data_IF_059655633567
#
_entry.id   IF_059655633567
#
_cell.length_a   1.000
_cell.length_b   1.000
_cell.length_c   1.000
_cell.angle_alpha   90.00
_cell.angle_beta   90.00
_cell.angle_gamma   90.00
#
_symmetry.space_group_name_H-M   'P 1'
#
loop_
_entity.id
_entity.type
_entity.pdbx_description
1 polymer ?
#
# COMPACT_ATOMS: atom_id res chain seq x y z
N UNK A 1 20.72 4.46 -2.35
CA UNK A 1 20.06 2.66 -3.95
C UNK A 1 19.30 3.62 -4.04
N UNK A 2 19.14 2.29 -5.47
CA UNK A 2 18.25 2.76 -6.59
C UNK A 2 17.21 1.23 -6.39
N UNK A 3 15.92 1.41 -6.55
CA UNK A 3 15.44 0.19 -6.09
C UNK A 3 14.11 0.52 -7.15
N UNK A 4 13.84 -0.62 -8.27
CA UNK A 4 13.19 -0.57 -9.61
C UNK A 4 11.90 -1.72 -8.88
N UNK A 5 11.16 -1.19 -8.63
CA UNK A 5 9.79 -1.75 -7.99
C UNK A 5 8.68 -1.86 -9.69
N UNK A 6 8.32 -3.60 -10.25
CA UNK A 6 7.33 -3.59 -11.12
C UNK A 6 6.39 -3.12 -10.21
N UNK A 7 5.13 -2.14 -11.14
CA UNK A 7 3.80 -2.13 -10.74
C UNK A 7 2.87 -2.85 -11.32
N UNK A 8 3.13 -4.12 -10.46
CA UNK A 8 2.40 -5.18 -10.26
C UNK A 8 1.29 -5.01 -9.14
N UNK A 9 0.25 -5.02 -9.64
CA UNK A 9 -0.37 -5.10 -8.16
C UNK A 9 -1.83 -6.12 -8.41
N UNK A 10 -2.29 -6.33 -7.60
CA UNK A 10 -3.34 -7.17 -7.43
C UNK A 10 -4.68 -6.72 -6.79
N UNK A 11 -6.07 -6.54 -7.12
CA UNK A 11 -7.15 -5.83 -6.65
C UNK A 11 -7.76 -6.85 -5.50
N UNK A 12 -8.25 -6.66 -4.73
CA UNK A 12 -8.94 -7.47 -3.76
C UNK A 12 -9.88 -6.64 -3.05
N UNK A 13 -11.25 -6.94 -2.88
CA UNK A 13 -11.63 -6.71 -1.23
C UNK A 13 -11.33 -6.82 -0.58
N UNK A 14 -11.51 -6.49 0.83
CA UNK A 14 -11.03 -6.64 2.17
C UNK A 14 -11.58 -7.58 2.27
N UNK A 15 -13.03 -7.98 2.15
CA UNK A 15 -13.45 -9.39 2.54
C UNK A 15 -13.01 -10.52 1.77
N UNK A 16 -12.46 -10.38 1.15
CA UNK A 16 -11.26 -11.26 -0.05
C UNK A 16 -10.45 -11.74 0.57
N UNK A 17 -9.63 -10.91 1.49
CA UNK A 17 -8.52 -11.37 2.05
C UNK A 17 -8.14 -12.67 2.57
N UNK A 18 -7.85 -13.70 2.02
CA UNK A 18 -7.96 -14.82 2.27
C UNK A 18 -7.01 -15.99 1.68
N UNK A 19 -6.92 -17.13 2.27
CA UNK A 19 -5.85 -18.01 1.40
C UNK A 19 -4.55 -17.45 1.51
N UNK A 20 -3.77 -17.75 -0.22
CA UNK A 20 -2.47 -16.85 -0.34
C UNK A 20 -2.67 -15.34 0.42
N UNK A 21 -3.26 -14.27 -0.11
CA UNK A 21 -3.53 -13.14 0.27
C UNK A 21 -3.14 -12.95 1.61
N UNK A 22 -3.68 -13.67 2.69
CA UNK A 22 -3.68 -13.72 4.03
C UNK A 22 -2.61 -13.83 4.66
N UNK A 23 -1.75 -14.38 4.10
CA UNK A 23 -0.44 -14.83 4.98
C UNK A 23 0.76 -13.87 4.01
N UNK A 24 0.47 -12.85 2.97
CA UNK A 24 1.17 -11.98 2.73
C UNK A 24 1.87 -10.91 3.60
N UNK A 25 3.13 -10.76 3.81
CA UNK A 25 3.99 -9.57 4.42
C UNK A 25 4.43 -8.49 3.95
N UNK A 26 4.81 -7.65 4.83
CA UNK A 26 5.72 -6.39 3.88
C UNK A 26 5.21 -5.96 2.40
N UNK A 27 3.95 -6.16 2.70
CA UNK A 27 3.34 -4.82 1.69
C UNK A 27 2.79 -4.15 1.76
N UNK A 28 2.59 -3.54 0.67
CA UNK A 28 2.14 -1.76 0.06
C UNK A 28 0.83 -1.55 0.26
N UNK A 29 -0.43 -1.63 0.91
CA UNK A 29 -1.69 -1.37 0.55
C UNK A 29 -2.19 0.19 0.03
N UNK A 30 -2.75 -0.27 -0.87
CA UNK A 30 -3.08 1.26 -1.66
C UNK A 30 -4.65 0.96 -1.67
N UNK A 31 -5.09 1.59 -0.69
CA UNK A 31 -6.53 1.98 -0.30
C UNK A 31 -7.36 2.67 -1.48
N UNK A 32 -8.54 2.10 -2.24
CA UNK A 32 -9.18 3.15 -3.19
C UNK A 32 -10.37 2.97 -3.63
N UNK A 33 -10.92 3.32 -3.86
CA UNK A 33 -12.40 3.28 -4.50
C UNK A 33 -11.87 2.98 -6.12
N UNK A 34 -13.24 2.90 -6.93
CA UNK A 34 -13.20 3.10 -8.67
C UNK A 34 -12.43 4.01 -9.33
N UNK A 35 -13.08 5.28 -8.34
CA UNK A 35 -12.50 6.71 -8.93
C UNK A 35 -10.97 7.54 -8.55
N UNK A 36 -11.25 6.82 -7.45
CA UNK A 36 -9.62 7.47 -6.46
C UNK A 36 -9.16 6.74 -5.83
N UNK A 37 -7.90 7.10 -5.59
CA UNK A 37 -6.64 6.56 -4.17
C UNK A 37 -7.25 7.54 -3.25
N UNK A 38 -7.69 6.64 -1.74
CA UNK A 38 -7.77 7.24 -0.36
C UNK A 38 -6.52 7.00 0.22
N UNK A 39 -5.68 6.28 0.65
CA UNK A 39 -4.73 6.27 1.04
C UNK A 39 -3.97 5.30 0.92
N UNK A 40 -2.45 5.53 1.09
CA UNK A 40 -1.45 4.75 1.14
C UNK A 40 -0.51 3.62 2.13
N UNK A 41 -0.21 2.93 2.22
CA UNK A 41 0.09 2.10 3.43
C UNK A 41 1.08 1.32 3.10
N UNK A 42 1.51 1.07 4.58
CA UNK A 42 2.79 -0.45 4.57
C UNK A 42 2.26 -0.97 5.92
N UNK A 43 1.72 -2.87 5.61
CA UNK A 43 1.78 -3.57 5.99
C UNK A 43 2.67 -4.69 6.43
N UNK A 44 3.78 -4.27 7.66
CA UNK A 44 4.47 -5.79 8.08
C UNK A 44 3.99 -7.15 8.52
N UNK A 45 2.95 -6.66 9.25
CA UNK A 45 1.98 -8.06 9.34
C UNK A 45 1.41 -8.73 8.28
N UNK A 46 1.03 -9.91 8.55
CA UNK A 46 0.13 -10.76 7.69
C UNK A 46 -1.50 -9.73 7.22
N UNK A 47 -1.19 -9.61 5.91
CA UNK A 47 -2.35 -8.73 5.33
C UNK A 47 -3.76 -9.17 6.23
N UNK A 48 -4.42 -10.36 6.19
CA UNK A 48 -5.34 -10.35 7.25
C UNK A 48 -5.52 -9.85 8.18
N UNK A 49 -4.69 -9.59 9.18
CA UNK A 49 -4.22 -8.43 10.27
C UNK A 49 -4.68 -6.90 10.00
N UNK A 50 -4.65 -6.71 8.56
CA UNK A 50 -4.22 -5.49 8.27
C UNK A 50 -5.52 -4.66 8.64
N UNK A 51 -5.29 -3.48 9.56
CA UNK A 51 -7.09 -2.64 9.37
C UNK A 51 -6.42 -1.25 8.92
N UNK A 52 -7.25 -0.89 7.99
CA UNK A 52 -7.79 0.27 7.49
C UNK A 52 -8.04 1.15 8.35
N UNK A 53 -7.48 2.64 8.04
CA UNK A 53 -7.54 4.03 9.29
C UNK A 53 -8.88 4.15 9.43
N UNK A 54 -9.48 4.17 10.83
CA UNK A 54 -10.55 4.00 11.52
C UNK A 54 -11.63 5.31 10.13
N UNK A 55 -10.56 6.61 10.04
CA UNK A 55 -11.56 7.50 9.45
C UNK A 55 -11.98 6.92 7.55
N UNK A 56 -11.37 5.56 6.93
CA UNK A 56 -11.84 5.17 5.88
C UNK A 56 -13.52 4.21 5.72
N UNK A 57 -14.00 4.18 7.17
CA UNK A 57 -14.63 3.43 7.84
C UNK A 57 -16.06 3.77 6.94
N UNK A 58 -16.39 4.73 6.04
CA UNK A 58 -17.63 5.47 6.08
C UNK A 58 -17.43 5.24 4.13
N UNK A 59 -16.06 4.68 3.59
CA UNK A 59 -15.83 4.15 2.03
C UNK A 59 -16.04 2.50 1.76
N UNK A 60 -16.74 2.55 0.88
CA UNK A 60 -16.27 1.08 -0.12
C UNK A 60 -15.26 1.29 -0.83
N UNK A 61 -14.30 0.35 -0.30
CA UNK A 61 -12.76 0.36 -0.87
C UNK A 61 -12.57 -0.73 -1.05
N UNK A 62 -11.38 -1.04 -2.06
CA UNK A 62 -10.66 -2.41 -2.55
C UNK A 62 -9.16 -2.04 -2.44
N UNK A 63 -8.41 -3.41 -1.78
CA UNK A 63 -7.13 -3.13 -1.69
C UNK A 63 -6.32 -3.32 -3.08
N UNK A 64 -5.56 -2.09 -3.69
CA UNK A 64 -4.53 -3.03 -4.05
C UNK A 64 -3.01 -3.11 -4.20
N UNK A 65 -2.56 -4.05 -3.84
CA UNK A 65 -1.68 -5.18 -3.15
C UNK A 65 -0.61 -4.42 -3.84
N UNK A 66 0.70 -4.79 -3.00
CA UNK A 66 2.05 -4.56 -4.28
C UNK A 66 2.63 -5.07 -3.38
N UNK A 67 3.72 -5.94 -3.50
CA UNK A 67 4.78 -6.59 -2.07
C UNK A 67 5.83 -5.64 -2.63
N UNK A 68 6.36 -5.19 -1.11
CA UNK A 68 6.94 -4.46 -0.84
C UNK A 68 8.49 -4.50 0.19
N UNK A 69 8.69 -5.94 0.13
CA UNK A 69 10.00 -6.59 0.90
C UNK A 69 10.66 -5.61 2.16
N UNK A 70 11.72 -5.30 2.03
CA UNK A 70 12.06 -4.84 3.67
C UNK A 70 12.54 -3.25 3.45
N UNK A 71 12.06 -2.95 1.75
CA UNK A 71 11.75 -1.56 1.12
C UNK A 71 10.56 -1.12 1.31
N UNK A 72 9.23 -1.75 1.80
CA UNK A 72 7.50 -1.39 2.16
C UNK A 72 7.25 0.05 2.12
N UNK A 73 7.76 0.12 3.01
CA UNK A 73 7.59 1.95 3.69
C UNK A 73 8.11 2.82 2.71
N UNK A 74 9.44 3.22 2.04
CA UNK A 74 9.39 4.00 1.15
C UNK A 74 9.13 3.65 -0.47
N UNK A 75 8.56 2.18 -0.60
CA UNK A 75 7.83 2.33 -1.63
C UNK A 75 6.54 2.84 -1.68
N UNK A 76 5.59 2.64 -0.52
CA UNK A 76 4.65 3.19 0.04
C UNK A 76 4.24 4.97 -0.06
N UNK A 77 5.69 5.26 0.50
CA UNK A 77 5.77 6.82 0.18
C UNK A 77 5.97 7.65 -0.99
N UNK A 78 7.17 6.87 -1.89
CA UNK A 78 6.98 7.22 -3.01
C UNK A 78 5.72 6.79 -4.22
N UNK A 79 5.00 6.04 -3.80
CA UNK A 79 3.53 5.69 -4.46
C UNK A 79 2.71 6.74 -3.56
N UNK A 80 2.57 7.18 -2.30
CA UNK A 80 1.97 8.26 -1.97
C UNK A 80 2.35 9.41 -2.84
N UNK A 81 3.40 9.69 -3.21
CA UNK A 81 3.82 11.25 -3.94
C UNK A 81 3.43 11.26 -5.47
N UNK A 82 3.14 10.20 -5.95
CA UNK A 82 3.15 9.92 -7.30
C UNK A 82 1.29 9.58 -7.84
N UNK A 83 1.15 8.72 -6.61
CA UNK A 83 -0.82 8.73 -6.92
C UNK A 83 -1.47 9.48 -6.15
N UNK A 84 -1.16 10.65 -5.11
CA UNK A 84 -1.64 11.67 -4.65
C UNK A 84 -3.16 11.58 -3.93
N UNK A 85 -3.28 10.38 -2.89
CA UNK A 85 -4.17 10.17 -2.25
C UNK A 85 -5.09 10.86 -1.53
N UNK A 86 -6.06 11.15 -1.26
CA UNK A 86 -7.23 11.58 -0.62
C UNK A 86 -6.74 12.12 0.63
N UNK A 87 -5.75 11.18 1.49
CA UNK A 87 -5.60 11.18 2.67
C UNK A 87 -4.35 10.91 2.63
N UNK A 88 -3.30 11.59 3.35
CA UNK A 88 -1.78 11.03 3.72
C UNK A 88 -1.37 10.72 4.92
N UNK A 89 -0.95 9.35 4.67
CA UNK A 89 0.07 8.73 5.43
C UNK A 89 1.11 9.75 5.87
N UNK A 90 1.35 10.51 7.29
CA UNK A 90 2.54 11.19 7.23
C UNK A 90 3.61 10.64 8.02
N UNK A 91 3.69 8.86 8.47
CA UNK A 91 4.43 7.99 9.10
C UNK A 91 5.47 7.32 8.37
N UNK A 92 5.36 7.46 6.88
CA UNK A 92 5.99 6.31 5.86
C UNK A 92 7.26 6.80 5.70
N UNK A 93 8.47 6.37 6.02
CA UNK A 93 9.47 6.15 5.53
C UNK A 93 10.11 7.85 5.88
N UNK A 94 10.23 7.70 7.37
CA UNK A 94 10.61 9.38 7.44
C UNK A 94 11.94 9.75 7.76
N UNK A 95 13.12 8.72 7.31
CA UNK A 95 14.13 9.14 7.30
C UNK A 95 14.94 7.98 5.93
N UNK A 96 14.86 8.31 5.07
CA UNK A 96 16.03 7.27 4.55
C UNK A 96 16.40 7.73 3.13
N UNK A 97 17.77 7.69 2.52
CA UNK A 97 18.24 8.29 1.67
C UNK A 97 18.07 7.07 0.29
N UNK A 98 17.02 6.45 -0.04
CA UNK A 98 16.52 5.65 -0.57
C UNK A 98 16.03 6.44 -1.38
N UNK A 99 16.07 5.64 -3.28
CA UNK A 99 15.47 6.45 -4.54
C UNK A 99 14.32 4.84 -4.97
N UNK A 100 12.88 5.10 -4.89
CA UNK A 100 12.45 4.13 -5.37
C UNK A 100 11.76 4.58 -6.67
N UNK A 101 12.01 4.18 -7.72
CA UNK A 101 11.55 3.87 -8.88
C UNK A 101 10.29 3.15 -9.66
N UNK A 102 9.27 3.47 -9.97
CA UNK A 102 8.31 2.38 -10.01
C UNK A 102 8.44 2.22 -11.66
N UNK A 103 8.06 0.89 -12.03
CA UNK A 103 8.08 0.56 -13.36
C UNK A 103 6.60 0.11 -13.66
N UNK A 104 6.16 0.92 -14.47
CA UNK A 104 4.74 1.11 -15.14
C UNK A 104 5.03 -0.22 -16.46
#
# INVERSE_FOLDING_TARGET
>A
MLIKVPYKTIRIFPSEVRGKYAFMKDVVVIIRTQNKVLYVDCSHDHLANYKPPPFLSSYIFEYEIIEGGEYCECIAKTLQEELKPLFKNQKICVKSDITVVIER
#
